data_IF_558915034256
#
_entry.id   IF_558915034256
#
_cell.length_a   1.000
_cell.length_b   1.000
_cell.length_c   1.000
_cell.angle_alpha   90.00
_cell.angle_beta   90.00
_cell.angle_gamma   90.00
#
_symmetry.space_group_name_H-M   'P 1'
#
loop_
_entity.id
_entity.type
_entity.pdbx_description
1 polymer ?
#
# COMPACT_ATOMS: atom_id res chain seq x y z
N UNK A 1 32.95 -38.73 -6.83
CA UNK A 1 31.97 -38.21 -7.19
C UNK A 1 30.94 -37.72 -6.19
N UNK A 2 30.44 -36.86 -6.11
CA UNK A 2 29.70 -36.38 -5.08
C UNK A 2 27.65 -36.48 -5.64
N UNK A 3 27.39 -36.85 -4.44
CA UNK A 3 25.83 -37.24 -5.22
C UNK A 3 24.86 -36.39 -5.14
N UNK A 4 24.02 -36.23 -6.07
CA UNK A 4 22.91 -35.44 -6.25
C UNK A 4 21.66 -35.85 -5.31
N UNK A 5 21.10 -34.45 -4.33
CA UNK A 5 20.22 -35.16 -3.45
C UNK A 5 18.81 -35.02 -4.25
N UNK A 6 17.66 -36.01 -4.11
CA UNK A 6 16.34 -36.01 -5.25
C UNK A 6 15.33 -35.04 -4.21
N UNK A 7 14.82 -33.80 -4.88
CA UNK A 7 13.93 -32.88 -4.64
C UNK A 7 12.93 -33.72 -4.55
N UNK A 8 11.50 -33.69 -3.48
CA UNK A 8 10.46 -33.60 -2.81
C UNK A 8 9.50 -34.02 -4.48
N UNK A 9 8.48 -34.99 -4.34
CA UNK A 9 7.78 -35.14 -5.41
C UNK A 9 6.85 -34.09 -5.75
N UNK A 10 6.62 -33.75 -6.99
CA UNK A 10 5.62 -33.01 -6.79
C UNK A 10 4.33 -33.75 -7.54
N UNK A 11 3.58 -33.53 -6.29
CA UNK A 11 2.08 -34.05 -6.56
C UNK A 11 1.46 -33.60 -7.87
N UNK A 12 1.10 -33.93 -8.67
CA UNK A 12 0.26 -34.14 -10.00
C UNK A 12 -0.86 -33.44 -9.75
N UNK A 13 -1.54 -32.77 -9.65
CA UNK A 13 -3.00 -32.37 -9.72
C UNK A 13 -3.72 -32.90 -10.48
N UNK A 14 -4.56 -33.63 -10.03
CA UNK A 14 -5.73 -34.26 -10.77
C UNK A 14 -6.60 -33.38 -12.03
N UNK A 15 -6.27 -34.58 -13.17
CA UNK A 15 -6.44 -34.04 -14.63
C UNK A 15 -7.72 -33.68 -14.81
N UNK A 16 -9.13 -33.91 -13.68
CA UNK A 16 -10.15 -33.39 -13.52
C UNK A 16 -11.03 -31.84 -13.81
N UNK A 17 -9.85 -30.95 -13.92
CA UNK A 17 -10.03 -29.63 -13.78
C UNK A 17 -10.34 -28.98 -14.79
N UNK A 18 -9.67 -28.78 -15.98
CA UNK A 18 -8.91 -28.53 -17.36
C UNK A 18 -10.31 -28.35 -18.42
N UNK A 19 -11.19 -28.55 -18.62
CA UNK A 19 -12.04 -29.26 -19.60
C UNK A 19 -13.45 -28.03 -19.94
N UNK A 20 -13.82 -27.06 -19.06
CA UNK A 20 -14.87 -26.56 -18.86
C UNK A 20 -14.94 -25.13 -19.29
N UNK A 21 -13.87 -24.55 -19.03
CA UNK A 21 -13.41 -22.94 -19.47
C UNK A 21 -12.11 -22.44 -20.52
N UNK A 22 -12.66 -22.20 -21.60
CA UNK A 22 -11.24 -21.65 -22.38
C UNK A 22 -11.39 -20.01 -22.00
N UNK A 23 -10.35 -19.59 -20.84
CA UNK A 23 -9.59 -18.50 -20.39
C UNK A 23 -10.33 -17.10 -19.93
N UNK A 24 -10.49 -17.72 -18.47
CA UNK A 24 -10.31 -16.36 -17.27
C UNK A 24 -10.93 -16.50 -16.32
N UNK A 25 -10.60 -16.05 -15.04
CA UNK A 25 -11.11 -16.28 -13.89
C UNK A 25 -12.41 -15.56 -13.48
N UNK A 26 -13.31 -16.57 -12.72
CA UNK A 26 -14.90 -16.00 -12.44
C UNK A 26 -14.56 -14.90 -12.15
N UNK A 27 -15.73 -13.58 -12.05
CA UNK A 27 -15.71 -12.43 -11.68
C UNK A 27 -17.07 -12.77 -10.70
N UNK A 28 -16.62 -12.96 -9.23
CA UNK A 28 -17.64 -13.02 -8.00
C UNK A 28 -17.89 -11.38 -7.49
N UNK A 29 -18.86 -10.69 -7.52
CA UNK A 29 -18.86 -9.66 -6.80
C UNK A 29 -19.96 -9.49 -5.45
N UNK A 30 -18.83 -9.26 -4.31
CA UNK A 30 -19.46 -9.14 -2.99
C UNK A 30 -20.58 -7.92 -2.34
N UNK A 31 -21.84 -8.17 -2.05
CA UNK A 31 -22.62 -7.03 -1.44
C UNK A 31 -23.01 -7.32 -0.46
N UNK A 32 -22.14 -6.31 1.20
CA UNK A 32 -22.73 -6.69 2.42
C UNK A 32 -22.36 -5.54 2.83
N UNK A 33 -23.56 -4.89 4.00
CA UNK A 33 -22.77 -3.77 4.99
C UNK A 33 -21.46 -3.89 5.31
N UNK A 34 -21.38 -5.36 5.86
CA UNK A 34 -20.98 -5.95 6.89
C UNK A 34 -19.23 -5.99 6.52
N UNK A 35 -18.46 -5.70 6.74
CA UNK A 35 -17.14 -5.69 6.89
C UNK A 35 -16.55 -7.11 7.17
N UNK A 36 -16.62 -7.25 8.46
CA UNK A 36 -16.63 -8.83 8.05
C UNK A 36 -16.65 -10.09 7.66
N UNK A 37 -18.19 -9.73 7.16
CA UNK A 37 -18.63 -10.91 6.47
C UNK A 37 -17.92 -10.44 4.66
N UNK A 38 -18.21 -9.93 4.09
CA UNK A 38 -17.16 -9.25 2.84
C UNK A 38 -15.85 -9.83 3.03
N UNK A 39 -14.77 -9.57 4.05
CA UNK A 39 -14.17 -10.06 4.40
C UNK A 39 -13.76 -11.53 4.32
N UNK A 40 -14.64 -12.22 4.75
CA UNK A 40 -14.76 -13.70 4.91
C UNK A 40 -14.97 -14.38 3.77
N UNK A 41 -15.86 -14.11 2.75
CA UNK A 41 -16.38 -14.19 1.67
C UNK A 41 -15.22 -14.13 0.33
N UNK A 42 -14.26 -12.99 0.54
CA UNK A 42 -12.71 -12.86 -0.17
C UNK A 42 -12.17 -13.92 0.03
N UNK A 43 -11.66 -14.30 1.54
CA UNK A 43 -10.36 -14.95 1.94
C UNK A 43 -11.33 -16.11 1.43
N UNK A 44 -12.24 -17.18 1.84
CA UNK A 44 -12.93 -17.78 1.33
C UNK A 44 -13.03 -18.56 0.10
N UNK A 45 -12.94 -17.43 -1.08
CA UNK A 45 -13.43 -17.48 -2.25
C UNK A 45 -11.90 -17.27 -2.86
N UNK A 46 -10.66 -16.93 -2.02
CA UNK A 46 -9.56 -16.43 -2.89
C UNK A 46 -8.69 -17.59 -3.50
N UNK A 47 -9.03 -18.53 -4.05
CA UNK A 47 -8.66 -19.46 -4.94
C UNK A 47 -8.01 -19.34 -6.07
N UNK A 48 -7.04 -19.46 -6.80
CA UNK A 48 -6.99 -19.02 -8.04
C UNK A 48 -7.90 -18.85 -9.17
N UNK A 49 -8.90 -19.16 -8.98
CA UNK A 49 -10.29 -19.59 -10.03
C UNK A 49 -11.18 -18.39 -10.03
N UNK A 50 -11.15 -17.55 -8.93
CA UNK A 50 -11.42 -16.28 -8.63
C UNK A 50 -11.14 -15.14 -8.70
N UNK A 51 -11.62 -14.12 -9.39
CA UNK A 51 -11.55 -12.86 -9.46
C UNK A 51 -12.55 -11.66 -8.25
N UNK A 52 -12.55 -11.47 -7.39
CA UNK A 52 -13.53 -10.70 -6.62
C UNK A 52 -13.23 -9.26 -6.31
N UNK A 53 -14.54 -8.65 -6.21
CA UNK A 53 -14.57 -7.44 -5.73
C UNK A 53 -15.50 -7.29 -4.70
N UNK A 54 -15.73 -6.45 -3.96
CA UNK A 54 -16.49 -6.17 -2.61
C UNK A 54 -16.83 -4.79 -2.56
N UNK A 55 -18.03 -4.64 -2.21
CA UNK A 55 -18.75 -3.36 -2.14
C UNK A 55 -19.77 -3.02 -0.99
N UNK A 56 -19.84 -2.06 -0.57
CA UNK A 56 -20.86 -1.57 1.03
C UNK A 56 -22.42 -1.39 0.67
N UNK A 57 -22.92 -1.38 -0.86
CA UNK A 57 -23.90 -1.06 -0.77
C UNK A 57 -24.17 -1.36 -2.08
N UNK A 58 -25.60 -1.36 -2.23
CA UNK A 58 -26.39 -1.62 -3.64
C UNK A 58 -25.81 -0.88 -4.76
N UNK A 59 -25.57 0.75 -4.31
CA UNK A 59 -25.51 1.32 -5.01
C UNK A 59 -24.37 1.45 -5.95
N UNK A 60 -23.17 1.28 -4.88
CA UNK A 60 -22.09 1.22 -5.45
C UNK A 60 -21.84 -0.69 -6.44
N UNK A 61 -22.33 -1.01 -6.06
CA UNK A 61 -22.88 -2.65 -6.23
C UNK A 61 -23.46 -2.72 -7.91
N UNK A 62 -24.16 -1.61 -7.96
CA UNK A 62 -24.63 -1.50 -9.18
C UNK A 62 -24.15 -0.49 -10.29
N UNK A 63 -22.99 0.39 -10.15
CA UNK A 63 -21.98 0.75 -11.03
C UNK A 63 -20.97 -0.41 -11.02
N UNK A 64 -20.54 -0.76 -10.29
CA UNK A 64 -19.61 -2.30 -10.22
C UNK A 64 -19.92 -2.90 -11.22
N UNK A 65 -21.19 -3.61 -11.01
CA UNK A 65 -21.81 -4.72 -11.90
C UNK A 65 -21.70 -4.17 -13.33
N UNK A 66 -22.11 -2.98 -13.89
CA UNK A 66 -21.98 -2.20 -14.66
C UNK A 66 -20.80 -2.51 -15.84
N UNK A 67 -19.43 -2.32 -15.05
CA UNK A 67 -18.82 -2.31 -15.29
C UNK A 67 -17.47 -3.21 -15.81
N UNK A 68 -17.55 -4.29 -14.42
CA UNK A 68 -17.10 -5.16 -14.05
C UNK A 68 -17.43 -6.17 -14.83
N UNK A 69 -18.96 -6.99 -14.79
CA UNK A 69 -19.71 -7.82 -15.49
C UNK A 69 -19.02 -8.89 -14.66
N UNK A 70 -19.62 -8.77 -13.31
CA UNK A 70 -19.69 -10.44 -12.52
C UNK A 70 -20.32 -11.59 -13.06
N UNK A 71 -19.87 -12.41 -13.18
CA UNK A 71 -20.98 -13.67 -12.99
C UNK A 71 -21.67 -13.90 -12.58
N UNK A 72 -21.03 -13.93 -10.89
CA UNK A 72 -21.98 -14.22 -9.89
C UNK A 72 -21.66 -13.11 -8.85
N UNK A 73 -23.00 -12.97 -8.47
CA UNK A 73 -23.13 -11.77 -7.03
C UNK A 73 -23.85 -12.11 -6.39
N UNK A 74 -22.97 -12.04 -5.03
CA UNK A 74 -23.39 -12.66 -3.52
C UNK A 74 -23.65 -11.21 -3.28
N UNK A 75 -25.15 -11.52 -2.45
CA UNK A 75 -26.11 -10.17 -1.97
C UNK A 75 -26.56 -10.34 -0.78
N UNK A 76 -26.40 -9.63 -0.08
CA UNK A 76 -26.89 -9.53 1.03
C UNK A 76 -28.23 -8.72 1.26
N UNK A 77 -29.65 -9.80 2.06
CA UNK A 77 -31.13 -9.13 1.53
C UNK A 77 -30.87 -7.94 2.61
N UNK A 78 -30.19 -7.60 3.64
CA UNK A 78 -30.74 -6.71 4.42
C UNK A 78 -29.52 -5.50 4.43
N UNK A 79 -29.19 -5.09 3.84
CA UNK A 79 -28.51 -3.37 2.82
C UNK A 79 -29.08 -2.38 3.17
N UNK A 80 -28.60 -1.86 3.66
CA UNK A 80 -29.03 -0.50 4.39
C UNK A 80 -29.31 0.45 3.05
N UNK A 81 -30.29 1.15 3.36
CA UNK A 81 -30.88 1.81 1.93
C UNK A 81 -32.15 1.24 1.23
N UNK A 82 -31.79 0.81 -0.12
CA UNK A 82 -32.27 -0.10 -0.77
C UNK A 82 -31.83 -1.89 -0.59
N UNK A 83 -33.23 -2.76 -0.35
CA UNK A 83 -33.88 -3.68 -0.02
C UNK A 83 -33.00 -4.66 -1.14
N UNK A 84 -32.42 -5.74 -0.49
CA UNK A 84 -31.32 -6.87 -1.18
C UNK A 84 -32.64 -7.27 -2.11
N UNK A 85 -33.26 -7.64 -1.89
CA UNK A 85 -34.76 -8.50 -3.17
C UNK A 85 -34.78 -7.17 -4.36
N UNK A 86 -34.76 -6.31 -3.67
CA UNK A 86 -35.52 -4.83 -4.82
C UNK A 86 -34.11 -5.05 -5.95
N UNK A 87 -33.25 -5.09 -5.08
CA UNK A 87 -31.73 -5.00 -5.78
C UNK A 87 -31.58 -6.24 -6.74
N UNK A 88 -31.56 -7.27 -6.64
CA UNK A 88 -31.48 -8.62 -7.09
C UNK A 88 -32.53 -8.52 -8.29
N UNK A 89 -33.61 -7.99 -8.50
CA UNK A 89 -34.63 -7.82 -9.55
C UNK A 89 -34.31 -7.17 -10.34
N UNK A 90 -33.44 -6.09 -9.96
CA UNK A 90 -32.35 -4.94 -11.02
C UNK A 90 -31.59 -5.98 -11.93
N UNK A 91 -30.48 -6.48 -11.25
CA UNK A 91 -29.56 -6.98 -11.71
C UNK A 91 -30.39 -8.48 -12.77
N UNK A 92 -31.37 -8.70 -12.51
CA UNK A 92 -31.37 -10.22 -13.03
C UNK A 92 -32.80 -9.82 -14.37
N UNK A 93 -33.06 -8.07 -14.13
CA UNK A 93 -33.73 -7.75 -15.46
C UNK A 93 -32.92 -7.23 -16.66
N UNK A 94 -31.60 -7.60 -16.74
CA UNK A 94 -30.75 -7.22 -17.99
C UNK A 94 -30.75 -8.32 -18.77
N UNK A 95 -30.22 -7.68 -19.87
CA UNK A 95 -29.93 -8.91 -21.53
C UNK A 95 -28.88 -9.62 -21.00
N UNK A 96 -27.97 -9.66 -20.36
CA UNK A 96 -26.74 -10.64 -19.42
C UNK A 96 -26.87 -10.71 -18.07
N UNK A 97 -27.62 -11.36 -17.28
CA UNK A 97 -27.66 -11.36 -15.84
C UNK A 97 -26.91 -12.08 -15.19
N UNK A 98 -25.66 -11.56 -14.42
CA UNK A 98 -25.31 -12.53 -13.46
C UNK A 98 -26.20 -13.71 -12.77
N UNK A 99 -25.53 -14.62 -12.49
CA UNK A 99 -26.05 -15.51 -11.16
C UNK A 99 -26.32 -15.12 -9.92
N UNK A 100 -27.27 -14.74 -9.28
CA UNK A 100 -27.38 -13.87 -8.19
C UNK A 100 -27.74 -14.95 -6.94
N UNK A 101 -26.58 -15.46 -5.84
CA UNK A 101 -27.18 -15.97 -4.60
C UNK A 101 -27.51 -14.73 -3.07
N UNK A 102 -28.73 -14.60 -2.93
CA UNK A 102 -28.94 -14.44 -1.30
C UNK A 102 -28.46 -14.69 -0.39
N UNK A 103 -27.85 -13.74 -0.12
CA UNK A 103 -27.21 -13.94 1.88
C UNK A 103 -28.49 -13.92 2.34
N UNK A 104 -28.67 -14.46 3.71
CA UNK A 104 -29.76 -13.74 4.41
C UNK A 104 -29.83 -14.84 5.90
N UNK A 105 -29.54 -13.41 7.07
CA UNK A 105 -29.63 -13.58 7.99
C UNK A 105 -31.17 -14.22 8.85
N UNK A 106 -32.09 -13.99 7.96
CA UNK A 106 -33.78 -14.02 8.77
C UNK A 106 -34.18 -15.10 7.75
N UNK A 107 -35.32 -15.87 8.19
CA UNK A 107 -36.30 -16.31 7.02
C UNK A 107 -36.77 -16.14 5.81
N UNK A 108 -36.01 -15.74 4.83
CA UNK A 108 -36.38 -14.76 3.33
C UNK A 108 -37.62 -16.37 2.77
N UNK A 109 -38.09 -16.31 2.68
CA UNK A 109 -39.67 -17.31 1.43
C UNK A 109 -38.84 -17.58 0.52
N UNK A 110 -38.36 -18.52 0.24
CA UNK A 110 -37.93 -19.20 -1.25
C UNK A 110 -38.45 -18.34 -2.36
N UNK A 111 -40.09 -18.75 -2.43
CA UNK A 111 -40.59 -18.18 -3.73
C UNK A 111 -40.97 -16.63 -3.50
N UNK A 112 -40.33 -15.92 -2.38
CA UNK A 112 -40.27 -14.43 -2.75
C UNK A 112 -38.70 -14.30 -3.59
N UNK A 113 -37.84 -15.10 -3.19
CA UNK A 113 -36.30 -14.82 -3.78
C UNK A 113 -36.13 -15.36 -4.80
N UNK A 114 -36.99 -16.76 -5.06
CA UNK A 114 -37.32 -17.06 -6.81
C UNK A 114 -38.23 -16.16 -7.54
N UNK A 115 -38.95 -15.17 -6.77
CA UNK A 115 -39.53 -14.51 -7.69
C UNK A 115 -38.52 -12.86 -8.13
N UNK A 116 -37.45 -13.01 -7.09
CA UNK A 116 -36.34 -11.65 -7.82
C UNK A 116 -35.86 -12.16 -8.47
N UNK A 117 -35.76 -13.33 -8.85
CA UNK A 117 -34.31 -13.65 -9.73
C UNK A 117 -33.26 -14.58 -9.12
N UNK A 118 -33.28 -14.52 -7.63
CA UNK A 118 -32.20 -15.04 -7.37
C UNK A 118 -31.94 -16.80 -7.61
N UNK A 119 -31.19 -17.17 -8.03
CA UNK A 119 -30.18 -18.36 -8.38
C UNK A 119 -30.52 -19.56 -7.07
N UNK A 120 -30.01 -19.59 -6.15
CA UNK A 120 -29.90 -19.49 -4.74
C UNK A 120 -30.33 -18.75 -3.74
N UNK A 121 -30.06 -19.29 -2.38
CA UNK A 121 -29.98 -18.75 -0.82
C UNK A 121 -28.98 -19.75 -0.02
N UNK A 122 -28.58 -18.50 0.58
CA UNK A 122 -27.31 -19.13 1.80
C UNK A 122 -27.95 -18.52 2.70
N UNK A 123 -28.54 -19.41 3.84
CA UNK A 123 -28.61 -18.51 5.32
C UNK A 123 -27.53 -18.47 6.11
N UNK A 124 -27.37 -17.27 6.66
CA UNK A 124 -26.75 -17.21 7.63
C UNK A 124 -27.05 -17.82 9.25
N UNK A 125 -26.08 -17.95 10.27
CA UNK A 125 -24.79 -18.50 9.31
C UNK A 125 -24.40 -19.73 8.04
N UNK A 126 -23.26 -19.56 7.39
CA UNK A 126 -22.89 -20.62 6.49
C UNK A 126 -21.70 -21.08 6.76
N UNK A 127 -20.93 -22.07 6.75
CA UNK A 127 -19.71 -22.83 6.05
C UNK A 127 -19.33 -22.66 5.07
N UNK A 128 -17.72 -22.53 5.06
CA UNK A 128 -17.27 -22.05 3.18
C UNK A 128 -17.08 -23.24 2.24
N UNK A 129 -17.53 -24.70 3.35
CA UNK A 129 -17.51 -25.39 2.10
C UNK A 129 -18.95 -25.37 1.00
N UNK A 130 -20.47 -24.75 2.31
CA UNK A 130 -21.52 -24.82 1.60
C UNK A 130 -21.45 -23.80 0.56
N UNK A 131 -20.87 -22.64 0.69
CA UNK A 131 -20.20 -21.37 -0.37
C UNK A 131 -19.88 -21.83 -1.58
N UNK A 132 -18.81 -22.67 -1.10
CA UNK A 132 -17.86 -23.32 -2.31
C UNK A 132 -18.95 -24.52 -3.39
N UNK A 133 -19.70 -25.17 -2.53
CA UNK A 133 -20.04 -26.28 -3.35
C UNK A 133 -21.53 -25.69 -3.85
N UNK A 134 -21.94 -24.42 -3.32
CA UNK A 134 -23.19 -23.65 -4.01
C UNK A 134 -22.77 -22.82 -5.22
N UNK A 135 -21.30 -22.16 -5.08
CA UNK A 135 -20.90 -21.56 -6.38
C UNK A 135 -20.37 -22.87 -7.48
N UNK A 136 -19.74 -23.83 -6.99
CA UNK A 136 -19.53 -24.73 -8.41
C UNK A 136 -20.76 -25.04 -8.81
N UNK A 137 -21.93 -25.63 -8.11
CA UNK A 137 -23.12 -26.04 -8.51
C UNK A 137 -24.09 -24.86 -9.20
N UNK A 138 -23.39 -23.79 -9.38
CA UNK A 138 -24.35 -22.36 -10.26
C UNK A 138 -24.39 -22.63 -11.74
N UNK A 139 -23.24 -23.74 -12.01
CA UNK A 139 -23.10 -24.26 -13.63
C UNK A 139 -24.12 -25.32 -14.22
N UNK A 140 -24.29 -26.03 -13.62
CA UNK A 140 -25.39 -27.14 -13.56
C UNK A 140 -26.39 -26.71 -13.79
N UNK A 141 -27.40 -27.45 -15.17
CA UNK A 141 -28.59 -27.17 -15.57
C UNK A 141 -29.54 -26.56 -14.11
N UNK A 142 -30.56 -26.35 -13.94
CA UNK A 142 -31.43 -25.87 -13.06
C UNK A 142 -32.15 -26.89 -12.15
N UNK A 143 -31.01 -27.30 -11.15
CA UNK A 143 -31.79 -28.77 -10.72
C UNK A 143 -32.12 -27.80 -9.00
N UNK A 144 -33.09 -27.40 -8.19
CA UNK A 144 -33.91 -27.94 -6.97
C UNK A 144 -32.83 -26.94 -6.47
N UNK A 145 -33.45 -26.00 -5.87
CA UNK A 145 -33.18 -25.14 -4.65
C UNK A 145 -32.24 -25.60 -3.10
N UNK A 146 -31.22 -26.12 -3.11
CA UNK A 146 -30.29 -25.92 -1.72
C UNK A 146 -30.55 -25.37 -0.96
N UNK A 147 -31.57 -25.81 -0.48
CA UNK A 147 -32.09 -24.95 1.04
C UNK A 147 -31.07 -26.07 2.08
N UNK A 148 -29.85 -25.36 2.13
CA UNK A 148 -28.85 -26.00 3.56
C UNK A 148 -29.78 -26.19 4.39
N UNK A 149 -30.64 -27.14 5.17
CA UNK A 149 -30.66 -26.79 7.02
C UNK A 149 -29.83 -27.28 7.12
N UNK A 150 -28.26 -27.60 7.48
CA UNK A 150 -27.96 -27.67 8.34
C UNK A 150 -28.08 -27.26 10.04
N UNK A 151 -29.28 -27.79 10.51
CA UNK A 151 -29.23 -27.85 11.69
C UNK A 151 -28.37 -27.90 13.07
N UNK A 152 -26.99 -28.99 12.75
CA UNK A 152 -26.28 -29.54 13.07
C UNK A 152 -24.80 -29.06 13.71
N UNK A 153 -24.63 -27.59 12.74
CA UNK A 153 -23.02 -27.26 12.65
C UNK A 153 -23.02 -25.59 13.20
N UNK A 154 -23.85 -24.97 13.47
CA UNK A 154 -23.81 -23.69 14.70
C UNK A 154 -22.44 -23.46 15.41
N UNK A 155 -22.17 -24.47 15.97
CA UNK A 155 -21.02 -24.41 17.26
C UNK A 155 -20.04 -24.81 16.43
N UNK A 156 -19.86 -25.77 15.57
CA UNK A 156 -18.61 -25.98 14.53
C UNK A 156 -18.43 -24.73 13.44
N UNK A 157 -19.42 -24.33 12.70
CA UNK A 157 -19.11 -22.47 12.24
C UNK A 157 -18.83 -21.92 13.11
N UNK A 158 -18.91 -21.60 14.37
CA UNK A 158 -18.14 -20.85 14.99
C UNK A 158 -17.21 -21.16 15.63
N UNK A 159 -16.52 -22.37 15.43
CA UNK A 159 -15.07 -22.81 15.73
C UNK A 159 -14.51 -22.43 14.20
N UNK A 160 -15.34 -22.68 13.46
CA UNK A 160 -14.18 -22.20 12.27
C UNK A 160 -14.02 -20.94 12.34
N UNK A 161 -15.32 -19.83 12.09
CA UNK A 161 -14.93 -18.62 12.13
C UNK A 161 -14.26 -18.16 13.03
N UNK A 162 -13.80 -18.56 14.52
CA UNK A 162 -12.55 -18.55 15.08
C UNK A 162 -11.01 -18.74 14.74
N UNK A 163 -11.53 -19.70 14.14
CA UNK A 163 -10.33 -20.59 13.60
C UNK A 163 -9.27 -19.87 12.39
N UNK A 164 -10.73 -19.38 11.62
CA UNK A 164 -10.20 -18.35 10.36
C UNK A 164 -9.93 -17.33 10.94
N UNK A 165 -10.29 -16.75 11.71
CA UNK A 165 -9.99 -14.73 12.54
C UNK A 165 -8.78 -15.07 12.87
N UNK A 166 -8.49 -16.64 13.80
CA UNK A 166 -6.70 -16.31 14.28
C UNK A 166 -5.94 -16.51 12.96
N UNK A 167 -6.26 -17.19 11.84
CA UNK A 167 -5.27 -17.60 10.43
C UNK A 167 -5.42 -15.96 9.87
N UNK A 168 -5.95 -14.97 9.73
CA UNK A 168 -6.07 -13.74 9.29
C UNK A 168 -5.24 -12.85 10.45
N UNK A 169 -5.29 -13.18 11.42
CA UNK A 169 -4.87 -12.23 12.47
C UNK A 169 -3.05 -12.48 12.18
N UNK A 170 -3.28 -14.43 12.50
CA UNK A 170 -1.56 -14.34 12.11
C UNK A 170 -1.12 -13.52 10.78
N UNK A 171 -1.67 -13.86 10.08
CA UNK A 171 -1.41 -13.41 8.43
C UNK A 171 -1.33 -11.88 8.48
N UNK A 172 -2.29 -11.47 9.14
CA UNK A 172 -1.61 -9.66 9.33
C UNK A 172 -0.79 -9.48 10.25
N UNK A 173 -0.03 -10.05 11.24
CA UNK A 173 0.85 -10.09 12.47
C UNK A 173 1.94 -10.32 11.35
N UNK A 174 2.21 -11.27 10.73
CA UNK A 174 3.16 -11.79 9.74
C UNK A 174 3.47 -10.75 8.52
N UNK A 175 2.74 -10.44 8.23
CA UNK A 175 2.42 -8.87 6.98
C UNK A 175 3.14 -7.90 7.91
N UNK A 176 2.58 -7.32 9.09
CA UNK A 176 3.18 -6.51 9.44
C UNK A 176 5.02 -6.83 10.22
N UNK A 177 5.28 -7.68 10.89
CA UNK A 177 6.69 -8.38 11.17
C UNK A 177 7.30 -7.99 9.87
N UNK A 178 6.96 -8.82 8.76
CA UNK A 178 7.79 -8.58 7.66
C UNK A 178 8.14 -7.22 6.99
N UNK A 179 6.96 -6.63 6.76
CA UNK A 179 6.80 -4.84 6.82
C UNK A 179 8.18 -4.17 7.15
N UNK A 180 7.79 -4.56 8.62
CA UNK A 180 8.78 -4.02 9.54
C UNK A 180 10.26 -4.30 9.92
N UNK A 181 10.52 -5.74 9.58
CA UNK A 181 11.96 -6.24 9.29
C UNK A 181 12.30 -5.74 8.03
N UNK A 182 11.43 -5.77 6.79
CA UNK A 182 12.21 -4.94 5.77
C UNK A 182 12.60 -3.39 5.81
N UNK A 183 11.31 -2.52 6.73
CA UNK A 183 12.15 -1.04 6.74
C UNK A 183 12.92 -0.97 7.56
N UNK A 184 13.32 -2.17 8.80
CA UNK A 184 14.58 -1.97 9.35
C UNK A 184 15.79 -2.07 8.48
N UNK A 185 15.59 -2.98 7.76
CA UNK A 185 16.74 -3.55 7.05
C UNK A 185 17.43 -2.66 6.20
N UNK A 186 16.00 -1.97 5.50
CA UNK A 186 16.44 -0.74 4.86
C UNK A 186 16.63 0.60 5.42
N UNK A 187 16.37 0.51 6.40
CA UNK A 187 17.08 1.53 7.51
C UNK A 187 18.88 1.38 7.74
N UNK A 188 18.91 0.41 8.29
CA UNK A 188 20.32 -0.28 8.70
C UNK A 188 21.21 -0.42 7.14
N UNK A 189 20.65 -0.37 5.65
CA UNK A 189 21.08 0.03 5.06
C UNK A 189 21.88 1.41 4.47
N UNK A 190 20.72 2.24 4.81
CA UNK A 190 21.15 3.82 4.51
C UNK A 190 21.52 4.30 5.59
N UNK A 191 22.14 3.82 6.55
CA UNK A 191 22.70 3.93 7.46
C UNK A 191 24.76 3.34 7.60
N UNK A 192 24.55 2.15 7.04
CA UNK A 192 25.57 1.69 6.54
C UNK A 192 26.22 2.53 5.32
N UNK A 193 25.29 2.91 4.78
CA UNK A 193 26.26 4.01 3.14
C UNK A 193 26.43 5.58 4.19
N UNK A 194 25.40 6.11 5.11
CA UNK A 194 25.71 6.87 5.95
C UNK A 194 27.01 7.46 6.95
N UNK A 195 27.46 5.66 6.92
CA UNK A 195 28.97 5.41 7.49
C UNK A 195 30.20 5.60 6.59
N UNK A 196 30.11 5.73 5.24
CA UNK A 196 30.57 6.15 4.20
C UNK A 196 31.33 7.40 4.24
N UNK A 197 29.90 8.53 4.81
CA UNK A 197 29.91 10.02 4.77
C UNK A 197 30.52 10.15 6.25
N UNK A 198 31.27 11.58 6.04
CA UNK A 198 31.50 11.64 8.07
C UNK A 198 30.37 12.40 8.14
N UNK A 199 29.22 11.81 8.28
CA UNK A 199 27.86 12.56 9.36
C UNK A 199 27.50 11.33 10.70
N UNK A 200 26.93 11.99 10.98
CA UNK A 200 25.99 10.90 12.11
C UNK A 200 25.10 10.25 11.33
N UNK A 201 24.88 8.91 11.91
CA UNK A 201 24.09 7.56 11.26
C UNK A 201 23.06 7.46 11.42
N UNK A 202 22.37 8.79 12.13
CA UNK A 202 21.40 9.31 12.33
C UNK A 202 20.66 9.63 11.47
N UNK A 203 21.24 10.64 10.57
CA UNK A 203 20.93 12.14 9.31
C UNK A 203 19.28 11.18 8.87
N UNK A 204 19.27 10.05 8.09
CA UNK A 204 18.50 9.54 6.72
C UNK A 204 16.83 9.08 8.03
N UNK A 205 17.33 8.89 9.17
CA UNK A 205 16.25 9.03 10.28
C UNK A 205 15.59 10.37 10.53
N UNK A 206 16.22 11.10 11.02
CA UNK A 206 15.77 12.23 11.46
C UNK A 206 15.05 13.22 10.42
N UNK A 207 15.54 13.17 9.39
CA UNK A 207 15.16 13.54 7.83
C UNK A 207 13.67 13.03 7.70
N UNK A 208 13.79 11.63 7.60
CA UNK A 208 12.87 10.52 7.74
C UNK A 208 11.24 11.44 8.43
N UNK A 209 11.74 11.70 9.39
CA UNK A 209 10.78 12.06 11.02
C UNK A 209 10.38 13.55 10.21
N UNK A 210 11.37 14.19 10.02
CA UNK A 210 10.79 15.71 9.30
C UNK A 210 10.12 15.59 7.87
N UNK A 211 10.02 15.04 7.21
CA UNK A 211 9.80 14.74 5.70
C UNK A 211 8.47 13.99 6.13
N UNK A 212 8.17 13.57 7.22
CA UNK A 212 6.80 12.36 7.07
C UNK A 212 5.60 13.65 7.99
N UNK A 213 5.90 13.90 8.93
CA UNK A 213 5.51 15.37 9.75
C UNK A 213 5.02 16.52 8.86
N UNK A 214 5.82 16.71 7.86
CA UNK A 214 5.67 18.10 6.62
C UNK A 214 4.51 17.57 5.85
N UNK A 215 5.08 16.23 5.51
CA UNK A 215 3.91 15.33 4.79
C UNK A 215 2.35 15.37 5.20
N UNK A 216 2.47 14.94 6.23
CA UNK A 216 0.79 14.78 7.03
C UNK A 216 0.49 16.51 7.05
N UNK A 217 1.05 17.31 7.41
CA UNK A 217 0.65 19.01 6.67
C UNK A 217 0.51 19.34 5.70
N UNK A 218 1.00 19.06 4.82
CA UNK A 218 1.20 19.68 3.46
C UNK A 218 0.03 18.67 2.81
N UNK A 219 0.16 17.64 2.35
CA UNK A 219 -0.86 16.13 1.23
C UNK A 219 -0.81 15.25 2.25
N UNK A 220 -1.56 14.40 3.32
CA UNK A 220 -1.51 13.43 4.01
C UNK A 220 -1.65 12.24 3.31
N UNK A 221 -2.31 12.21 1.93
CA UNK A 221 -2.94 11.37 0.88
C UNK A 221 -1.57 10.53 0.50
N UNK A 222 -0.28 11.52 0.08
CA UNK A 222 1.01 11.31 -0.03
C UNK A 222 1.31 10.00 0.71
N UNK A 223 0.94 9.49 1.98
CA UNK A 223 1.28 8.90 3.19
C UNK A 223 0.72 7.58 2.87
N UNK A 224 -0.69 7.50 1.71
CA UNK A 224 -0.90 6.44 1.42
C UNK A 224 0.25 5.69 0.61
N UNK A 225 0.98 6.19 0.09
CA UNK A 225 2.08 5.65 -0.88
C UNK A 225 3.59 4.86 -0.05
N UNK A 226 3.34 4.13 0.43
CA UNK A 226 4.35 3.26 1.14
C UNK A 226 5.63 3.67 0.65
N UNK A 227 5.73 3.44 -0.96
CA UNK A 227 7.17 4.12 -1.49
C UNK A 227 7.86 5.37 -0.66
N UNK A 228 6.81 6.30 -0.48
CA UNK A 228 7.29 7.78 0.11
C UNK A 228 8.39 7.90 0.77
N UNK A 229 8.26 6.97 1.84
CA UNK A 229 8.44 6.52 3.28
C UNK A 229 10.33 6.48 2.83
N UNK A 230 10.20 5.10 1.63
CA UNK A 230 11.38 5.09 1.54
C UNK A 230 12.50 5.44 0.88
N UNK A 231 11.53 6.19 -0.12
CA UNK A 231 12.54 7.41 -0.69
C UNK A 231 12.98 8.26 0.25
N UNK A 232 12.30 9.19 1.19
CA UNK A 232 13.18 9.70 1.80
C UNK A 232 14.04 8.76 2.94
N UNK A 233 14.12 7.51 2.96
CA UNK A 233 15.33 7.26 3.90
C UNK A 233 16.37 6.84 2.90
N UNK A 234 16.21 6.32 1.31
CA UNK A 234 17.30 6.03 0.59
C UNK A 234 17.40 7.04 -0.33
N UNK A 235 17.19 8.46 -0.05
CA UNK A 235 17.38 9.66 -1.38
C UNK A 235 19.08 9.46 -1.48
N UNK A 236 19.64 9.41 -0.62
CA UNK A 236 21.24 9.39 -1.11
C UNK A 236 21.97 8.06 -1.45
N UNK A 237 21.19 6.62 -2.10
CA UNK A 237 21.48 5.60 -1.62
C UNK A 237 22.65 5.53 -3.19
N UNK A 238 22.57 6.46 -3.79
CA UNK A 238 23.41 6.74 -5.47
C UNK A 238 24.61 7.07 -5.17
N UNK A 239 25.32 7.72 -3.62
CA UNK A 239 26.32 8.15 -3.34
C UNK A 239 27.11 6.66 -3.54
N UNK A 240 26.71 5.55 -3.55
CA UNK A 240 27.49 4.42 -3.42
C UNK A 240 28.70 4.56 -4.45
N UNK A 241 27.61 5.06 -5.53
CA UNK A 241 28.60 5.09 -7.44
C UNK A 241 29.76 6.13 -7.42
N UNK A 242 29.77 6.85 -6.08
CA UNK A 242 30.94 7.77 -6.07
C UNK A 242 32.08 7.66 -5.61
N UNK A 243 33.27 7.65 -5.96
CA UNK A 243 34.45 7.61 -5.61
C UNK A 243 34.80 8.17 -4.09
N UNK A 244 35.53 7.46 -3.11
CA UNK A 244 35.18 7.78 -1.80
C UNK A 244 36.47 9.31 -1.65
N UNK A 245 37.71 9.08 -2.71
CA UNK A 245 38.16 10.21 -2.60
C UNK A 245 37.54 11.30 -3.11
N UNK A 246 36.12 11.80 -3.70
CA UNK A 246 36.00 13.07 -3.74
C UNK A 246 34.33 12.53 -2.97
N UNK A 247 33.93 11.65 -2.16
CA UNK A 247 32.82 11.89 -1.11
C UNK A 247 33.69 12.40 0.05
N UNK A 248 34.86 11.89 0.41
CA UNK A 248 35.06 12.32 1.77
C UNK A 248 36.58 13.74 1.65
N UNK A 249 36.27 14.70 0.58
CA UNK A 249 37.13 15.52 0.20
C UNK A 249 37.52 16.90 1.10
N UNK A 250 38.44 16.89 2.34
CA UNK A 250 38.40 18.11 3.15
C UNK A 250 38.29 19.52 2.84
N UNK A 251 38.16 19.71 1.19
CA UNK A 251 37.99 20.45 1.01
C UNK A 251 37.44 21.35 0.01
N UNK A 252 36.88 22.03 -0.74
CA UNK A 252 35.72 22.12 -1.96
C UNK A 252 35.97 21.25 -3.25
N UNK A 253 34.91 21.05 -3.04
CA UNK A 253 34.80 20.82 -4.82
C UNK A 253 35.22 21.59 -5.99
N UNK A 254 36.22 20.95 -7.16
CA UNK A 254 36.15 21.68 -8.27
C UNK A 254 34.67 21.35 -8.79
N UNK A 255 34.16 22.16 -10.00
CA UNK A 255 33.60 21.47 -10.83
C UNK A 255 33.26 20.31 -11.78
N UNK A 256 34.44 19.75 -12.22
CA UNK A 256 34.34 18.23 -12.42
C UNK A 256 34.06 16.83 -11.43
N UNK A 257 34.17 17.74 -10.02
CA UNK A 257 34.01 16.58 -8.97
C UNK A 257 32.33 16.91 -8.21
N UNK A 258 32.23 18.32 -8.57
CA UNK A 258 30.90 18.65 -7.97
C UNK A 258 29.84 17.69 -9.32
N UNK A 259 30.19 17.76 -10.20
CA UNK A 259 29.13 17.49 -11.26
C UNK A 259 29.40 15.92 -11.34
N UNK A 260 30.67 14.78 -10.63
CA UNK A 260 30.11 13.79 -10.47
C UNK A 260 29.09 13.29 -9.28
N UNK A 261 29.34 14.49 -8.50
CA UNK A 261 28.39 14.27 -6.98
C UNK A 261 27.12 14.38 -7.48
N UNK A 262 26.81 15.05 -7.96
CA UNK A 262 25.27 15.98 -9.15
C UNK A 262 24.59 14.50 -9.49
N UNK A 263 25.53 13.32 -9.75
CA UNK A 263 24.90 12.29 -10.59
C UNK A 263 24.29 11.26 -9.82
N UNK A 264 24.31 11.44 -8.31
CA UNK A 264 24.01 10.41 -7.13
C UNK A 264 22.39 10.25 -7.55
N UNK A 265 21.71 11.46 -7.42
CA UNK A 265 19.96 11.17 -7.52
C UNK A 265 19.81 10.40 -9.22
N UNK A 266 20.46 10.20 -10.33
CA UNK A 266 20.52 9.43 -10.99
C UNK A 266 20.85 7.70 -10.77
N UNK A 267 21.95 7.69 -10.20
CA UNK A 267 22.34 6.63 -9.97
C UNK A 267 21.70 5.95 -9.09
N UNK A 268 21.10 6.47 -8.22
CA UNK A 268 19.85 5.98 -6.83
C UNK A 268 18.88 5.44 -7.65
N UNK A 269 18.25 6.48 -8.55
CA UNK A 269 17.00 5.91 -9.15
C UNK A 269 17.53 4.91 -9.93
N UNK A 270 18.66 4.97 -10.57
CA UNK A 270 19.24 2.97 -11.45
C UNK A 270 18.85 1.65 -10.59
N UNK A 271 19.62 2.09 -9.44
CA UNK A 271 19.89 1.22 -8.08
C UNK A 271 18.50 0.72 -7.72
N UNK A 272 17.68 1.79 -7.47
CA UNK A 272 16.10 1.46 -6.82
C UNK A 272 14.98 1.14 -7.99
N UNK A 273 15.22 1.32 -9.50
CA UNK A 273 13.96 1.07 -10.46
C UNK A 273 13.27 -0.54 -10.79
N UNK A 274 14.57 -1.55 -9.97
CA UNK A 274 13.88 -2.54 -9.48
C UNK A 274 13.29 -2.94 -8.60
N UNK A 275 13.11 -2.05 -7.94
CA UNK A 275 12.42 -2.59 -5.85
C UNK A 275 11.45 -1.69 -6.33
N UNK A 276 9.85 -3.21 -6.01
CA UNK A 276 8.43 -3.27 -6.23
C UNK A 276 8.24 -2.11 -4.83
N UNK A 277 9.10 -2.37 -3.88
CA UNK A 277 8.49 -1.13 -2.67
C UNK A 277 9.06 0.65 -3.15
N UNK A 278 9.42 0.31 -3.98
CA UNK A 278 9.96 1.88 -4.53
C UNK A 278 9.03 2.41 -5.75
N UNK A 279 8.16 1.58 -6.31
CA UNK A 279 7.41 1.60 -7.38
C UNK A 279 5.82 2.80 -6.90
N UNK A 280 6.41 3.88 -7.18
CA UNK A 280 5.60 5.30 -7.08
C UNK A 280 6.38 5.90 -6.53
N UNK A 281 5.52 7.42 -6.21
CA UNK A 281 6.06 8.36 -5.63
C UNK A 281 7.59 8.53 -4.86
N UNK A 282 8.15 7.29 -4.54
CA UNK A 282 9.35 7.33 -3.81
C UNK A 282 10.50 7.47 -4.76
N UNK A 283 10.28 6.87 -5.76
CA UNK A 283 11.55 7.14 -7.22
C UNK A 283 11.42 8.46 -7.55
N UNK A 284 10.73 9.56 -7.35
CA UNK A 284 10.71 10.59 -7.88
C UNK A 284 11.61 11.68 -6.30
N UNK A 285 10.90 11.03 -5.14
CA UNK A 285 11.66 11.54 -4.22
C UNK A 285 13.66 12.01 -4.21
N UNK A 286 13.72 10.26 -4.63
CA UNK A 286 15.10 9.93 -5.05
C UNK A 286 16.13 10.96 -5.92
N UNK A 287 15.14 10.83 -7.12
CA UNK A 287 15.81 11.98 -8.40
C UNK A 287 15.65 13.06 -8.18
N UNK A 288 14.84 14.18 -7.29
CA UNK A 288 14.61 15.20 -7.88
C UNK A 288 14.70 16.18 -5.91
N UNK A 289 15.06 15.36 -5.12
CA UNK A 289 15.64 15.88 -3.78
C UNK A 289 16.22 16.80 -4.14
N UNK A 290 17.18 17.43 -4.75
CA UNK A 290 18.25 18.68 -5.12
C UNK A 290 17.65 19.57 -5.97
N UNK A 291 16.46 19.62 -6.06
CA UNK A 291 15.73 20.38 -6.96
C UNK A 291 15.08 21.73 -6.46
N UNK A 292 15.59 22.89 -6.89
CA UNK A 292 15.50 23.92 -6.19
C UNK A 292 14.21 24.95 -6.84
N UNK A 293 12.88 25.19 -5.67
CA UNK A 293 11.99 25.77 -6.46
C UNK A 293 11.92 26.80 -7.82
N UNK A 294 12.62 27.26 -7.44
CA UNK A 294 13.50 28.86 -8.54
C UNK A 294 13.83 28.01 -9.52
N UNK A 295 14.24 26.70 -9.32
CA UNK A 295 14.76 26.12 -11.12
C UNK A 295 16.66 26.04 -10.80
N UNK A 296 16.99 26.56 -9.56
CA UNK A 296 18.32 26.61 -9.37
C UNK A 296 18.97 24.99 -8.66
N UNK A 297 17.64 24.13 -9.24
CA UNK A 297 18.64 22.93 -8.30
C UNK A 297 19.51 21.84 -9.71
N UNK A 298 19.47 20.10 -9.25
CA UNK A 298 19.88 19.72 -10.28
C UNK A 298 19.34 18.33 -10.09
N UNK A 299 18.96 17.46 -10.50
CA UNK A 299 19.66 17.36 -11.69
C UNK A 299 19.22 17.37 -13.22
N UNK A 300 17.58 17.92 -12.92
CA UNK A 300 17.17 17.89 -13.89
C UNK A 300 16.72 20.08 -14.07
N UNK A 301 17.22 20.46 -13.04
CA UNK A 301 16.19 22.03 -13.00
C UNK A 301 15.08 22.40 -13.33
N UNK A 302 14.30 21.17 -12.59
CA UNK A 302 12.72 21.54 -12.88
C UNK A 302 12.33 22.61 -11.41
N UNK A 303 11.64 23.27 -11.78
CA UNK A 303 11.04 24.64 -11.35
C UNK A 303 9.38 24.68 -10.64
N UNK A 304 9.40 25.11 -9.53
CA UNK A 304 7.90 25.08 -9.30
C UNK A 304 7.33 23.69 -8.95
N UNK A 305 5.65 23.79 -9.74
CA UNK A 305 5.05 22.30 -9.28
C UNK A 305 5.60 21.45 -10.17
N UNK A 306 6.67 21.63 -10.99
CA UNK A 306 7.40 20.53 -11.77
C UNK A 306 7.98 19.37 -11.21
N UNK A 307 8.55 20.38 -9.55
CA UNK A 307 9.23 18.80 -8.96
C UNK A 307 8.09 18.27 -7.90
N UNK A 308 8.31 17.22 -7.70
CA UNK A 308 7.03 16.32 -7.17
C UNK A 308 6.87 16.47 -5.49
N UNK A 309 5.86 16.36 -5.65
CA UNK A 309 5.43 17.28 -3.76
C UNK A 309 6.09 16.70 -2.75
N UNK A 310 6.24 15.41 -3.11
CA UNK A 310 7.08 14.70 -1.77
C UNK A 310 8.66 14.92 -2.14
N UNK A 311 9.86 15.50 -2.89
CA UNK A 311 10.85 16.02 -3.18
C UNK A 311 11.27 17.50 -2.59
N UNK A 312 10.21 17.88 -2.82
CA UNK A 312 9.71 19.40 -2.20
C UNK A 312 9.78 19.32 -1.02
N UNK A 313 8.81 18.76 0.36
CA UNK A 313 8.65 18.70 1.19
C UNK A 313 9.95 17.97 1.70
N UNK A 314 10.55 16.84 0.99
CA UNK A 314 11.95 16.19 1.82
C UNK A 314 13.27 17.56 1.56
N UNK A 315 13.15 18.15 0.64
CA UNK A 315 14.41 19.64 0.29
C UNK A 315 14.40 19.97 1.23
N UNK A 316 13.09 20.82 1.89
CA UNK A 316 12.94 21.64 3.27
C UNK A 316 13.80 20.55 4.51
N UNK A 317 12.83 19.50 4.70
CA UNK A 317 13.63 18.16 5.51
C UNK A 317 14.93 18.20 5.60
N UNK A 318 15.65 17.50 5.21
CA UNK A 318 17.19 17.38 4.63
C UNK A 318 17.90 18.92 4.95
N UNK A 319 17.49 19.81 4.14
CA UNK A 319 18.28 21.22 4.63
C UNK A 319 18.02 21.82 5.77
N UNK A 320 17.29 21.52 6.37
CA UNK A 320 16.84 21.86 8.18
C UNK A 320 18.40 21.07 8.83
N UNK A 321 17.87 19.82 9.00
CA UNK A 321 18.83 18.74 8.89
C UNK A 321 20.10 18.97 9.07
N UNK A 322 20.58 19.28 7.65
CA UNK A 322 21.81 19.47 7.26
C UNK A 322 22.51 20.98 7.93
N UNK A 323 21.57 21.85 8.66
CA UNK A 323 22.00 23.13 8.99
C UNK A 323 21.97 22.75 10.38
N UNK A 324 20.81 21.63 11.35
CA UNK A 324 21.09 21.63 12.47
C UNK A 324 21.90 20.90 12.85
N UNK A 325 23.07 19.81 12.27
CA UNK A 325 23.99 18.81 12.19
C UNK A 325 25.16 19.31 12.41
N UNK A 326 26.07 18.93 12.96
CA UNK A 326 27.71 19.03 13.04
C UNK A 326 28.42 18.69 11.44
N UNK A 327 28.75 19.05 10.45
CA UNK A 327 29.52 18.69 9.30
C UNK A 327 31.24 18.93 9.67
N UNK A 328 32.23 17.74 9.24
CA UNK A 328 33.52 18.26 9.40
C UNK A 328 34.43 19.63 9.51
N UNK A 329 33.44 20.52 8.16
CA UNK A 329 34.21 21.51 7.98
C UNK A 329 33.03 22.84 8.50
N UNK A 330 31.76 22.62 9.01
CA UNK A 330 31.12 23.52 9.34
C UNK A 330 30.19 23.02 10.98
N UNK A 331 30.63 23.98 11.90
CA UNK A 331 29.11 23.45 13.07
C UNK A 331 27.90 23.96 13.10
N UNK A 332 27.08 22.90 13.30
CA UNK A 332 25.60 23.08 13.68
C UNK A 332 25.19 24.46 13.39
N UNK A 333 24.54 24.78 13.17
CA UNK A 333 23.84 26.58 13.19
C UNK A 333 22.40 26.01 14.68
N UNK A 334 22.04 26.81 15.21
CA UNK A 334 21.26 26.95 16.44
C UNK A 334 19.95 26.81 15.58
N UNK A 335 18.55 26.26 16.15
CA UNK A 335 17.51 25.74 15.69
C UNK A 335 16.78 27.32 15.01
N UNK A 336 16.61 28.26 15.64
CA UNK A 336 16.70 29.44 15.63
C UNK A 336 17.45 30.43 14.15
N UNK A 337 18.48 30.19 13.95
CA UNK A 337 19.27 30.49 13.12
C UNK A 337 18.64 29.98 11.47
N UNK A 338 18.61 28.24 11.81
CA UNK A 338 18.17 27.08 10.67
C UNK A 338 16.56 27.88 10.77
N UNK A 339 16.03 28.10 11.31
CA UNK A 339 14.56 28.78 11.12
C UNK A 339 14.64 29.88 9.86
N UNK A 340 15.19 30.83 10.35
CA UNK A 340 15.15 31.96 9.98
C UNK A 340 16.40 31.84 8.40
N UNK A 341 16.97 31.01 8.40
CA UNK A 341 17.60 30.22 6.95
C UNK A 341 16.63 29.78 5.92
N UNK A 342 15.17 29.08 6.39
CA UNK A 342 14.66 28.47 5.62
C UNK A 342 13.62 29.25 5.23
N UNK A 343 13.30 30.41 6.28
CA UNK A 343 12.10 31.92 5.84
C UNK A 343 13.00 32.74 4.85
N UNK A 344 13.97 33.03 4.65
CA UNK A 344 14.94 34.33 3.95
C UNK A 344 14.61 33.11 2.64
N UNK A 345 14.80 31.80 2.31
CA UNK A 345 14.58 30.85 1.21
C UNK A 345 13.15 30.74 0.75
N UNK A 346 12.05 31.43 1.27
CA UNK A 346 10.78 31.28 0.80
C UNK A 346 10.27 31.84 -0.69
N UNK A 347 10.13 30.40 -1.61
CA UNK A 347 9.39 31.01 -3.05
C UNK A 347 10.86 31.14 -3.68
N UNK A 348 12.27 30.74 -2.84
CA UNK A 348 13.26 30.64 -3.75
C UNK A 348 13.95 29.50 -4.17
N UNK A 349 14.33 28.45 -2.30
CA UNK A 349 14.97 27.38 -2.51
C UNK A 349 14.03 26.07 -1.87
N UNK A 350 12.78 26.64 -1.55
CA UNK A 350 11.58 26.31 -0.76
C UNK A 350 10.07 26.30 -1.91
N UNK A 351 9.37 25.39 -1.78
CA UNK A 351 7.92 25.67 -1.94
C UNK A 351 7.46 26.04 -1.04
N UNK A 352 6.65 27.55 -1.02
CA UNK A 352 6.18 28.05 0.04
C UNK A 352 4.71 27.30 0.92
N UNK A 353 4.34 26.36 0.19
CA UNK A 353 3.11 25.69 0.73
C UNK A 353 4.11 24.91 1.99
N UNK A 354 4.90 23.92 1.90
CA UNK A 354 5.82 22.96 2.68
C UNK A 354 6.75 24.55 3.35
N UNK A 355 7.09 25.64 3.47
CA UNK A 355 7.48 26.68 4.42
C UNK A 355 6.57 27.16 5.35
N UNK A 356 5.31 27.22 5.12
CA UNK A 356 4.06 27.30 6.02
C UNK A 356 3.86 25.88 6.67
N UNK A 357 3.67 24.87 6.09
CA UNK A 357 3.89 23.74 6.76
C UNK A 357 4.80 23.36 8.26
N UNK A 358 6.07 23.83 7.62
CA UNK A 358 7.34 24.10 8.83
C UNK A 358 6.76 25.08 9.52
N UNK A 359 6.61 25.97 9.23
CA UNK A 359 6.20 27.06 10.75
C UNK A 359 5.17 26.80 11.49
N UNK A 360 4.16 25.99 10.87
CA UNK A 360 2.87 25.33 11.70
C UNK A 360 3.44 24.19 12.51
N UNK A 361 4.16 23.55 12.38
CA UNK A 361 5.07 22.18 12.45
C UNK A 361 6.18 22.28 13.32
N UNK A 362 6.84 23.33 13.48
CA UNK A 362 8.02 23.91 13.72
C UNK A 362 7.90 23.35 15.55
N UNK A 363 7.47 23.54 16.09
CA UNK A 363 7.99 22.92 17.74
C UNK A 363 7.70 21.49 17.59
N UNK A 364 6.92 20.60 16.66
CA UNK A 364 7.16 18.97 16.53
C UNK A 364 8.46 18.91 16.08
N UNK A 365 8.73 19.29 15.06
CA UNK A 365 9.91 19.05 14.76
C UNK A 365 11.36 19.08 15.42
N UNK A 366 11.35 20.45 16.01
CA UNK A 366 12.42 20.91 16.93
C UNK A 366 12.24 19.75 18.09
N UNK A 367 11.33 18.93 18.35
CA UNK A 367 11.10 17.87 19.72
C UNK A 367 11.91 16.81 18.74
N UNK A 368 11.65 16.22 17.62
CA UNK A 368 12.23 15.37 17.00
C UNK A 368 13.61 15.44 16.51
N UNK A 369 14.06 16.76 16.65
CA UNK A 369 15.34 17.02 16.84
C UNK A 369 16.23 16.72 17.99
N UNK A 370 15.39 17.37 18.92
CA UNK A 370 16.08 17.37 20.67
C UNK A 370 16.24 15.55 20.43
N UNK A 371 14.93 15.04 20.67
CA UNK A 371 14.93 13.08 20.84
C UNK A 371 15.85 12.48 20.20
N UNK A 372 15.98 12.95 18.75
CA UNK A 372 17.85 12.65 17.95
C UNK A 372 18.45 13.16 18.50
N UNK A 373 18.73 13.96 19.37
CA UNK A 373 20.35 14.55 19.60
C UNK A 373 20.29 14.11 20.96
N UNK A 374 19.83 13.68 22.06
CA UNK A 374 19.78 12.97 22.97
C UNK A 374 20.30 11.56 22.94
N UNK A 375 20.11 10.98 21.83
CA UNK A 375 20.20 9.45 21.30
C UNK A 375 21.60 9.34 20.71
N UNK A 376 22.00 10.42 20.33
CA UNK A 376 23.89 10.49 20.06
C UNK A 376 24.67 11.22 20.65
N UNK A 377 24.30 11.71 22.35
CA UNK A 377 24.90 12.15 23.38
C UNK A 377 25.09 10.74 24.09
#
# INVERSE_FOLDING_TARGET
>A
MPAAAAGPPVMETPQLYRDIWPGGRRRILVVDDDPTLRLLLRVTLAADEFEIEEVASAEEAGEVARFWRPAVVLLDVQLPGLDGLSFCRQLTSREDPPAVVLLTGTPTPAAEAKKAGARAILHKPFSPLELIALIDGLDETPTEWLVSRSEGDAEQLLVYARDLSRIVEVERSQRRLLQHAYRQTVAALADALEAKDPGTGLHAQRVQHYAVTLTEMVEPRLLDDTSLEYGFLLHDVGKIGIADKILNKLGPLNDAERGLIELHPAIGVEILSGVALLEGQGLGVVRSHHERWDGGGYPAGLAGERIPLGARIFALADALDAMTSDRPYRAALSWDQATDEILSHDGSQFDPRVVRAFCTRERQLHRIYEEFSVVAA
#
